data_IF_069743647825
#
_entry.id   IF_069743647825
#
_cell.length_a   1.000
_cell.length_b   1.000
_cell.length_c   1.000
_cell.angle_alpha   90.00
_cell.angle_beta   90.00
_cell.angle_gamma   90.00
#
_symmetry.space_group_name_H-M   'P 1'
#
loop_
_entity.id
_entity.type
_entity.pdbx_description
1 polymer ?
#
# COMPACT_ATOMS: atom_id res chain seq x y z
N UNK A 1 6.23 -6.77 -21.21
CA UNK A 1 6.35 -7.42 -22.72
C UNK A 1 7.22 -8.22 -23.12
N UNK A 2 7.96 -7.09 -23.66
CA UNK A 2 9.19 -7.75 -24.63
C UNK A 2 10.27 -8.36 -23.44
N UNK A 3 10.39 -7.79 -22.31
CA UNK A 3 11.04 -8.52 -20.95
C UNK A 3 10.71 -9.75 -20.61
N UNK A 4 9.32 -10.18 -20.48
CA UNK A 4 8.64 -10.92 -20.36
C UNK A 4 8.77 -12.25 -21.08
N UNK A 5 8.87 -11.96 -22.51
CA UNK A 5 9.42 -12.77 -23.22
C UNK A 5 10.89 -13.39 -23.05
N UNK A 6 11.68 -12.49 -22.85
CA UNK A 6 12.79 -12.55 -23.14
C UNK A 6 13.44 -13.24 -22.04
N UNK A 7 12.73 -13.11 -21.06
CA UNK A 7 13.87 -13.53 -19.45
C UNK A 7 12.59 -14.59 -18.26
N UNK A 8 10.99 -14.83 -19.00
CA UNK A 8 10.51 -15.48 -18.30
C UNK A 8 9.75 -14.13 -17.04
N UNK A 9 9.96 -14.89 -16.01
CA UNK A 9 9.94 -14.30 -14.57
C UNK A 9 11.23 -13.91 -13.74
N UNK A 10 12.26 -14.01 -14.85
CA UNK A 10 13.72 -13.67 -14.22
C UNK A 10 13.95 -12.35 -13.98
N UNK A 11 14.82 -11.82 -12.99
CA UNK A 11 14.66 -10.05 -12.88
C UNK A 11 15.44 -9.68 -13.93
N UNK A 12 15.36 -8.84 -15.27
CA UNK A 12 15.94 -8.33 -15.98
C UNK A 12 17.45 -8.16 -15.30
N UNK A 13 18.72 -8.14 -16.28
CA UNK A 13 19.76 -7.43 -15.98
C UNK A 13 19.74 -6.21 -16.33
N UNK A 14 20.04 -5.57 -15.25
CA UNK A 14 20.41 -3.89 -14.90
C UNK A 14 18.88 -3.13 -14.88
N UNK A 15 18.38 -1.91 -14.65
CA UNK A 15 17.55 -1.13 -14.25
C UNK A 15 16.95 0.14 -15.27
N UNK A 16 16.11 -0.39 -15.55
CA UNK A 16 15.40 1.43 -16.37
C UNK A 16 14.48 2.29 -15.61
N UNK A 17 15.03 3.20 -15.48
CA UNK A 17 14.21 4.79 -15.01
C UNK A 17 13.21 5.63 -16.44
N UNK A 18 12.44 5.88 -16.16
CA UNK A 18 11.40 6.46 -16.85
C UNK A 18 10.77 7.49 -16.22
N UNK A 19 11.32 8.75 -16.49
CA UNK A 19 10.17 10.15 -16.20
C UNK A 19 9.06 10.26 -17.05
N UNK A 20 8.02 10.50 -16.62
CA UNK A 20 6.69 10.43 -17.39
C UNK A 20 6.51 12.40 -16.75
N UNK A 21 6.13 13.00 -17.58
CA UNK A 21 5.12 14.41 -17.22
C UNK A 21 3.81 14.77 -17.71
N UNK A 22 2.65 14.95 -16.76
CA UNK A 22 1.81 15.41 -17.53
C UNK A 22 0.42 14.43 -17.37
N UNK A 23 -0.29 14.14 -17.36
CA UNK A 23 -1.80 12.88 -17.50
C UNK A 23 -1.68 11.73 -18.22
N UNK A 24 -1.53 10.77 -17.44
CA UNK A 24 -0.98 9.09 -17.81
C UNK A 24 -2.80 8.80 -18.23
N UNK A 25 -2.77 8.25 -19.57
CA UNK A 25 -4.12 7.20 -19.79
C UNK A 25 -4.58 6.22 -18.42
N UNK A 26 -5.55 5.46 -19.28
CA UNK A 26 -5.93 4.23 -18.42
C UNK A 26 -4.51 2.88 -18.62
N UNK A 27 -4.55 2.32 -17.73
CA UNK A 27 -3.37 1.27 -17.65
C UNK A 27 -2.46 1.53 -17.25
N UNK A 28 -1.50 2.92 -17.04
CA UNK A 28 -0.32 3.28 -16.67
C UNK A 28 0.64 1.98 -15.97
N UNK A 29 1.64 1.55 -16.51
CA UNK A 29 2.24 0.78 -15.31
C UNK A 29 1.65 -0.59 -15.53
N UNK A 30 0.70 -0.90 -16.55
CA UNK A 30 0.47 -2.30 -16.50
C UNK A 30 1.01 -3.35 -16.80
N UNK A 31 1.05 -4.43 -15.90
CA UNK A 31 2.13 -5.53 -16.22
C UNK A 31 3.19 -5.09 -16.04
N UNK A 32 4.30 -4.27 -15.45
CA UNK A 32 5.18 -4.15 -14.94
C UNK A 32 5.96 -4.79 -14.22
N UNK A 33 7.27 -5.22 -14.22
CA UNK A 33 8.10 -6.33 -13.91
C UNK A 33 9.42 -5.83 -13.34
N UNK A 34 10.19 -6.30 -12.68
CA UNK A 34 11.14 -5.91 -11.76
C UNK A 34 12.14 -5.50 -13.05
N UNK A 35 13.33 -4.91 -12.28
CA UNK A 35 13.82 -4.06 -12.97
C UNK A 35 13.54 -2.59 -13.93
N UNK A 36 12.56 -2.03 -13.63
CA UNK A 36 11.62 -0.89 -14.06
C UNK A 36 11.11 -0.54 -13.20
N UNK A 37 11.29 1.06 -13.09
CA UNK A 37 11.03 2.39 -12.54
C UNK A 37 10.16 3.60 -13.21
N UNK A 38 8.99 3.53 -12.88
CA UNK A 38 8.49 4.78 -13.70
C UNK A 38 7.97 5.72 -12.37
N UNK A 39 8.46 6.75 -12.67
CA UNK A 39 8.41 8.30 -12.18
C UNK A 39 7.42 8.74 -13.32
N UNK A 40 6.14 9.54 -12.40
CA UNK A 40 5.06 10.22 -13.03
C UNK A 40 5.25 11.36 -12.48
N UNK A 41 5.47 12.47 -13.24
CA UNK A 41 5.19 13.81 -12.21
C UNK A 41 3.67 14.39 -13.11
N UNK A 42 2.29 14.18 -12.15
CA UNK A 42 1.27 14.61 -12.57
C UNK A 42 0.68 13.76 -12.24
N UNK A 43 -1.13 13.45 -12.71
CA UNK A 43 -2.11 12.03 -12.57
C UNK A 43 -1.94 11.15 -13.36
N UNK A 44 -2.69 9.76 -12.97
CA UNK A 44 -3.45 9.00 -13.91
C UNK A 44 -4.52 8.63 -13.51
N UNK A 45 -5.31 7.94 -14.40
CA UNK A 45 -6.45 7.38 -14.69
C UNK A 45 -6.44 5.87 -14.21
N UNK A 46 -8.01 5.22 -14.44
CA UNK A 46 -7.88 3.97 -13.79
C UNK A 46 -6.87 3.63 -14.09
N UNK A 47 -6.71 1.83 -13.20
CA UNK A 47 -5.96 0.65 -13.65
C UNK A 47 -4.23 1.33 -13.73
N UNK A 48 -4.12 1.61 -13.18
CA UNK A 48 -2.53 1.98 -13.10
C UNK A 48 -2.20 0.98 -12.11
N UNK A 49 -0.80 0.46 -12.64
CA UNK A 49 -0.20 -0.94 -12.09
C UNK A 49 -0.82 -1.95 -12.11
N UNK A 50 -1.86 -2.18 -13.06
CA UNK A 50 -2.78 -3.59 -13.61
C UNK A 50 -2.10 -4.19 -13.77
N UNK A 51 -2.72 -5.59 -12.89
CA UNK A 51 -1.51 -7.42 -12.93
C UNK A 51 0.13 -7.13 -12.94
N UNK A 52 0.51 -5.91 -11.92
CA UNK A 52 2.17 -5.54 -12.06
C UNK A 52 2.63 -6.42 -11.09
N UNK A 53 3.35 -7.39 -11.53
CA UNK A 53 4.48 -8.48 -11.01
C UNK A 53 5.60 -8.12 -10.49
N UNK A 54 6.37 -6.68 -10.92
CA UNK A 54 7.18 -6.28 -10.65
C UNK A 54 7.75 -5.28 -10.58
N UNK A 55 8.69 -4.60 -10.39
CA UNK A 55 9.20 -3.00 -10.27
C UNK A 55 8.41 -1.99 -9.81
N UNK A 56 8.69 -0.82 -9.83
CA UNK A 56 8.31 0.57 -9.23
C UNK A 56 7.49 1.87 -10.08
N UNK A 57 6.40 1.78 -9.36
CA UNK A 57 6.10 3.33 -10.04
C UNK A 57 5.83 4.12 -8.93
N UNK A 58 6.36 5.56 -9.04
CA UNK A 58 6.18 6.85 -8.13
C UNK A 58 5.32 7.69 -8.88
N UNK A 59 4.35 8.01 -7.87
CA UNK A 59 3.31 9.12 -8.52
C UNK A 59 3.70 10.22 -7.66
N UNK A 60 3.92 11.58 -8.33
CA UNK A 60 4.10 13.01 -7.71
C UNK A 60 3.18 13.98 -8.33
N UNK A 61 3.01 15.08 -7.32
CA UNK A 61 2.41 15.99 -8.37
C UNK A 61 3.13 16.97 -8.72
N UNK A 62 2.60 17.79 -9.68
CA UNK A 62 3.67 18.71 -10.30
C UNK A 62 3.87 19.71 -9.04
N UNK A 63 4.94 20.40 -9.53
CA UNK A 63 5.48 21.39 -8.10
C UNK A 63 5.14 22.78 -7.58
N UNK A 64 4.01 23.09 -8.58
CA UNK A 64 2.33 24.03 -8.43
C UNK A 64 1.68 23.69 -7.52
N UNK A 65 1.25 22.24 -7.40
CA UNK A 65 0.28 21.91 -6.64
C UNK A 65 -0.21 22.18 -5.64
N UNK A 66 -1.87 22.75 -5.08
CA UNK A 66 -2.54 23.74 -4.50
C UNK A 66 -2.61 22.49 -2.90
N UNK A 67 -2.09 21.54 -3.38
CA UNK A 67 -2.79 20.74 -1.67
C UNK A 67 -3.53 19.41 -1.78
N UNK A 68 -3.34 18.66 -1.25
CA UNK A 68 -4.25 17.48 -1.60
C UNK A 68 -4.22 16.33 -2.22
N UNK A 69 -3.76 16.51 -3.18
CA UNK A 69 -3.85 16.40 -4.89
C UNK A 69 -4.73 14.51 -5.01
N UNK A 70 -5.74 14.42 -5.99
CA UNK A 70 -6.25 13.21 -6.43
C UNK A 70 -5.66 12.81 -7.81
N UNK A 71 -4.60 11.95 -7.34
CA UNK A 71 -3.26 11.89 -8.45
C UNK A 71 -3.82 10.28 -8.98
N UNK A 72 -4.62 9.65 -8.69
CA UNK A 72 -4.71 8.48 -9.23
C UNK A 72 -6.41 7.87 -9.59
N UNK A 73 -7.00 7.38 -10.60
CA UNK A 73 -7.97 6.85 -10.69
C UNK A 73 -8.41 5.57 -9.53
N UNK A 74 -9.66 5.25 -10.54
CA UNK A 74 -9.88 3.82 -9.57
C UNK A 74 -9.61 2.60 -9.98
N UNK A 75 -9.37 1.24 -9.35
CA UNK A 75 -9.16 -0.10 -9.55
C UNK A 75 -7.47 -0.19 -9.86
N UNK A 76 -6.63 0.74 -8.96
CA UNK A 76 -4.77 0.69 -8.79
C UNK A 76 -5.15 -0.58 -8.86
N UNK A 77 -3.37 -0.99 -9.18
CA UNK A 77 -3.23 -2.28 -8.77
C UNK A 77 -4.10 -3.39 -8.77
N UNK A 78 -5.13 -3.59 -9.65
CA UNK A 78 -6.19 -4.50 -10.00
C UNK A 78 -5.50 -5.92 -10.13
N UNK A 79 -5.70 -6.82 -9.00
CA UNK A 79 -4.31 -7.99 -9.25
C UNK A 79 -3.31 -8.48 -8.68
N UNK A 80 -2.76 -6.85 -8.35
CA UNK A 80 -0.89 -7.42 -8.71
C UNK A 80 -0.34 -8.67 -7.60
N UNK A 81 0.39 -9.13 -8.28
CA UNK A 81 0.95 -10.43 -7.49
C UNK A 81 2.71 -9.94 -7.72
N UNK A 82 2.92 -8.24 -7.63
CA UNK A 82 4.37 -7.89 -7.16
C UNK A 82 4.90 -6.74 -7.80
N UNK A 83 5.80 -6.23 -6.93
CA UNK A 83 5.88 -4.61 -7.29
C UNK A 83 5.54 -3.77 -5.98
N UNK A 84 5.64 -2.04 -6.44
CA UNK A 84 5.73 -1.53 -5.65
C UNK A 84 5.02 -0.11 -6.22
N UNK A 85 4.11 0.88 -5.34
CA UNK A 85 3.73 1.83 -5.85
C UNK A 85 4.12 2.91 -4.50
N UNK A 86 4.56 3.96 -5.23
CA UNK A 86 4.67 5.22 -3.85
C UNK A 86 3.91 6.44 -4.54
N UNK A 87 2.36 7.03 -4.48
CA UNK A 87 1.67 8.37 -4.62
C UNK A 87 1.60 9.29 -3.92
N UNK A 88 2.06 10.60 -3.64
CA UNK A 88 1.89 11.72 -3.17
C UNK A 88 0.78 12.28 -3.00
N UNK A 89 -0.31 11.57 -3.11
CA UNK A 89 -1.46 11.77 -3.19
C UNK A 89 -3.06 10.77 -3.43
N UNK A 90 -3.78 11.25 -3.58
CA UNK A 90 -5.61 10.43 -3.04
C UNK A 90 -5.31 9.10 -4.63
N UNK A 91 -6.14 8.12 -4.22
CA UNK A 91 -6.40 7.49 -4.90
C UNK A 91 -7.85 6.72 -5.62
N UNK A 92 -8.82 6.72 -6.16
CA UNK A 92 -10.44 6.84 -6.30
C UNK A 92 -11.18 4.97 -5.84
N UNK A 93 -11.93 5.00 -6.11
CA UNK A 93 -12.46 3.69 -5.72
C UNK A 93 -11.71 1.97 -5.94
N UNK A 94 -11.92 1.20 -5.50
CA UNK A 94 -11.34 -0.02 -5.62
C UNK A 94 -9.77 -0.13 -5.67
N UNK A 95 -9.21 0.70 -4.62
CA UNK A 95 -7.93 0.52 -4.84
C UNK A 95 -6.83 -0.23 -3.87
N UNK A 96 -6.33 -1.05 -4.81
CA UNK A 96 -5.48 -2.45 -4.45
C UNK A 96 -6.58 -3.76 -4.04
N UNK A 97 -7.64 -3.71 -5.64
CA UNK A 97 -9.22 -5.10 -5.68
C UNK A 97 -8.14 -5.93 -5.71
N UNK A 98 -8.42 -7.36 -5.29
CA UNK A 98 -7.77 -8.67 -5.77
C UNK A 98 -6.17 -8.57 -5.74
N UNK A 99 -5.82 -7.21 -4.79
CA UNK A 99 -4.21 -7.34 -4.22
C UNK A 99 -3.58 -8.34 -4.14
N UNK A 100 -2.69 -9.01 -4.43
CA UNK A 100 -2.22 -10.33 -3.97
C UNK A 100 -0.60 -10.56 -3.74
N UNK A 101 0.25 -9.12 -4.21
CA UNK A 101 1.43 -9.35 -3.59
C UNK A 101 2.14 -7.96 -3.59
N UNK A 102 1.41 -6.68 -4.31
CA UNK A 102 2.39 -5.57 -4.61
C UNK A 102 2.60 -4.91 -3.07
N UNK A 103 3.27 -4.05 -2.72
CA UNK A 103 3.04 -2.95 -1.59
C UNK A 103 3.15 -1.27 -1.89
N UNK A 104 2.18 -1.13 -1.41
CA UNK A 104 1.49 0.14 -1.90
C UNK A 104 1.83 1.42 -0.71
N UNK A 105 1.82 2.55 -1.12
CA UNK A 105 1.42 3.88 -0.16
C UNK A 105 0.69 4.90 -0.60
N UNK A 106 0.11 5.57 -0.36
CA UNK A 106 -1.08 6.44 -0.69
C UNK A 106 -1.12 7.53 0.29
N UNK A 107 -1.88 8.49 -0.02
CA UNK A 107 -2.42 9.58 0.95
C UNK A 107 -3.81 9.63 1.12
N UNK A 108 -4.58 8.40 0.70
CA UNK A 108 -6.44 8.67 0.76
C UNK A 108 -6.95 7.65 -0.94
N UNK A 109 -7.43 6.85 -0.40
CA UNK A 109 -8.30 6.38 -1.17
C UNK A 109 -9.64 6.46 -1.22
N UNK A 110 -10.71 6.31 -2.15
CA UNK A 110 -12.15 5.80 -1.88
C UNK A 110 -12.25 4.72 -1.03
N UNK A 111 -14.10 4.36 -1.76
CA UNK A 111 -14.65 3.00 -1.29
C UNK A 111 -13.62 1.82 -1.92
N UNK A 112 -14.18 0.88 -1.08
CA UNK A 112 -14.15 -0.23 -1.79
C UNK A 112 -12.30 -1.12 -1.62
N UNK A 113 -11.44 0.08 -1.15
CA UNK A 113 -10.24 -0.76 -0.87
C UNK A 113 -9.55 -1.51 -0.25
N UNK A 114 -8.80 -2.09 -0.75
CA UNK A 114 -8.22 -3.76 -0.34
C UNK A 114 -9.36 -4.47 -0.61
N UNK A 115 -10.25 -4.53 -1.37
CA UNK A 115 -11.39 -5.64 -1.85
C UNK A 115 -11.19 -6.67 -2.58
N UNK A 116 -11.69 -8.06 -1.76
CA UNK A 116 -10.68 -9.25 -2.44
C UNK A 116 -9.22 -9.34 -2.40
N UNK A 117 -8.58 -8.63 -1.18
CA UNK A 117 -7.03 -8.36 -0.97
C UNK A 117 -6.87 -10.03 -0.70
N UNK A 118 -5.29 -10.82 -0.99
CA UNK A 118 -5.01 -11.83 -0.74
C UNK A 118 -3.67 -11.85 -0.26
N UNK A 119 -3.09 -11.13 -0.57
CA UNK A 119 -1.49 -10.64 -0.05
C UNK A 119 -0.95 -8.99 -0.23
N UNK A 120 0.22 -9.40 -0.09
CA UNK A 120 0.39 -7.54 -0.18
C UNK A 120 0.42 -6.69 1.03
N UNK A 121 0.93 -5.43 1.03
CA UNK A 121 1.35 -4.65 1.67
C UNK A 121 0.08 -3.31 1.38
N UNK A 122 -0.85 -2.49 1.93
CA UNK A 122 -0.99 -1.19 1.43
C UNK A 122 -0.46 -0.26 2.69
N UNK A 123 -0.11 1.08 2.34
CA UNK A 123 -0.42 2.24 3.37
C UNK A 123 -0.64 3.20 2.86
N UNK A 124 -1.85 3.69 3.40
CA UNK A 124 -3.01 4.72 3.71
C UNK A 124 -2.51 5.91 4.37
N UNK A 125 -2.16 7.03 4.51
CA UNK A 125 -1.31 8.27 4.96
C UNK A 125 -2.46 9.11 5.53
N UNK A 126 -3.68 9.09 4.69
CA UNK A 126 -5.12 9.62 5.21
C UNK A 126 -6.22 8.76 4.92
N UNK A 127 -7.30 9.53 4.31
CA UNK A 127 -8.47 9.51 4.57
C UNK A 127 -9.19 7.72 3.79
N UNK A 128 -9.67 7.12 3.86
CA UNK A 128 -10.34 5.60 3.07
C UNK A 128 -11.83 5.93 3.15
N UNK A 129 -12.33 5.39 2.41
CA UNK A 129 -13.79 5.21 2.03
C UNK A 129 -14.16 4.09 3.00
N UNK A 130 -15.54 3.73 2.54
CA UNK A 130 -16.39 2.90 2.89
C UNK A 130 -15.81 1.54 2.75
N UNK A 131 -16.62 0.53 3.32
CA UNK A 131 -16.23 -1.42 2.80
C UNK A 131 -14.73 -1.65 2.66
N UNK A 132 -14.05 -1.04 3.12
CA UNK A 132 -12.44 -1.15 3.24
C UNK A 132 -12.62 -2.67 3.80
N UNK A 133 -11.49 -3.39 3.00
CA UNK A 133 -11.37 -4.94 3.03
C UNK A 133 -12.24 -5.95 3.00
N UNK A 134 -13.59 -5.84 2.20
CA UNK A 134 -14.42 -6.33 2.33
C UNK A 134 -13.85 -7.84 1.47
N UNK A 135 -14.12 -9.14 1.38
CA UNK A 135 -13.72 -10.40 1.22
C UNK A 135 -11.75 -10.58 1.00
N UNK A 136 -11.12 -9.13 1.80
CA UNK A 136 -9.76 -10.16 1.86
C UNK A 136 -9.42 -11.08 2.70
N UNK A 137 -8.73 -11.87 2.36
CA UNK A 137 -8.57 -12.88 3.13
C UNK A 137 -6.92 -13.31 3.15
N UNK A 138 -5.99 -11.95 2.89
CA UNK A 138 -4.94 -12.01 3.08
C UNK A 138 -3.77 -10.93 3.05
N UNK A 139 -2.74 -10.62 3.42
CA UNK A 139 -1.82 -9.40 3.35
C UNK A 139 -2.10 -8.34 4.56
N UNK A 140 -1.86 -7.21 4.62
CA UNK A 140 -2.57 -6.00 5.48
C UNK A 140 -2.39 -4.68 5.05
N UNK A 141 -3.11 -4.11 5.65
CA UNK A 141 -3.55 -2.43 5.26
C UNK A 141 -3.17 -1.64 6.38
N UNK A 142 -2.07 -0.80 6.74
CA UNK A 142 -1.84 0.42 7.27
C UNK A 142 -2.77 1.87 6.80
N UNK A 143 -3.40 2.37 8.12
CA UNK A 143 -4.17 3.13 8.02
C UNK A 143 -3.37 4.26 8.65
N UNK A 144 -3.31 5.70 8.31
CA UNK A 144 -3.28 6.75 9.66
C UNK A 144 -4.41 7.49 9.88
N UNK A 145 -4.93 7.11 10.85
CA UNK A 145 -6.33 7.99 11.52
C UNK A 145 -5.88 8.56 12.64
N UNK A 146 -5.29 10.09 12.68
CA UNK A 146 -5.45 10.69 14.13
C UNK A 146 -6.84 10.69 14.78
N UNK A 147 -8.13 10.33 14.19
CA UNK A 147 -9.02 10.03 14.59
C UNK A 147 -9.59 8.68 15.30
N UNK A 148 -10.97 8.08 14.85
CA UNK A 148 -11.24 7.00 15.76
C UNK A 148 -12.12 6.31 14.58
N UNK A 149 -12.20 6.76 13.27
CA UNK A 149 -12.76 6.41 11.76
C UNK A 149 -12.99 5.11 11.44
N UNK A 150 -11.75 4.44 11.28
CA UNK A 150 -11.53 3.17 10.47
C UNK A 150 -12.18 2.57 11.22
N UNK A 151 -12.58 2.02 12.16
CA UNK A 151 -13.00 0.58 12.73
C UNK A 151 -14.70 1.16 11.86
N UNK A 152 -15.10 1.79 11.46
CA UNK A 152 -16.77 1.93 10.90
C UNK A 152 -17.07 2.08 9.31
N UNK A 153 -15.36 2.56 8.79
CA UNK A 153 -15.03 1.92 7.48
C UNK A 153 -14.89 0.74 6.95
N UNK A 154 -14.12 -0.44 7.95
CA UNK A 154 -14.15 -1.55 7.46
C UNK A 154 -15.43 -2.53 7.52
N UNK A 155 -14.85 -3.37 6.41
CA UNK A 155 -16.11 -3.93 6.21
C UNK A 155 -15.59 -5.34 7.19
N UNK A 156 -16.28 -5.36 8.40
CA UNK A 156 -15.62 -6.40 9.52
C UNK A 156 -16.17 -7.84 9.76
N UNK A 157 -16.45 -8.13 8.53
CA UNK A 157 -17.06 -9.83 7.63
C UNK A 157 -15.86 -10.68 8.09
N UNK A 158 -14.67 -10.34 7.16
CA UNK A 158 -13.33 -11.35 7.26
C UNK A 158 -12.42 -10.44 8.17
N UNK A 159 -12.22 -9.40 7.67
CA UNK A 159 -10.99 -8.61 8.73
C UNK A 159 -11.28 -7.73 10.07
N UNK A 160 -10.38 -7.92 11.15
CA UNK A 160 -10.55 -7.03 11.61
C UNK A 160 -8.91 -5.71 11.91
N UNK A 161 -10.09 -4.61 12.18
CA UNK A 161 -9.04 -3.30 12.74
C UNK A 161 -8.26 -3.51 14.10
N UNK A 162 -6.88 -3.01 14.67
CA UNK A 162 -6.73 -3.10 15.86
C UNK A 162 -5.51 -1.71 15.46
N UNK A 163 -5.12 -1.19 16.38
CA UNK A 163 -4.59 0.04 16.84
C UNK A 163 -2.87 -0.73 16.79
N UNK A 164 -1.92 -0.01 16.47
CA UNK A 164 -0.18 -0.70 16.61
C UNK A 164 -0.05 -0.49 17.77
N UNK A 165 -0.43 -0.18 18.85
CA UNK A 165 -0.34 0.53 20.70
C UNK A 165 0.00 -0.76 21.18
N UNK A 166 0.65 -1.74 21.16
CA UNK A 166 1.00 -3.11 22.47
C UNK A 166 2.55 -3.39 22.58
N UNK A 167 3.16 -3.75 23.50
CA UNK A 167 4.48 -4.45 23.67
C UNK A 167 4.84 -5.63 22.70
N UNK A 168 3.70 -6.01 21.61
CA UNK A 168 4.22 -7.06 21.38
C UNK A 168 5.32 -7.26 20.31
N UNK A 169 5.91 -8.30 20.28
CA UNK A 169 7.13 -8.15 19.50
C UNK A 169 6.82 -8.25 18.04
N UNK A 170 5.60 -9.06 17.45
CA UNK A 170 4.87 -8.94 16.35
C UNK A 170 4.77 -7.55 15.33
N UNK A 171 4.17 -6.52 16.49
CA UNK A 171 3.84 -5.19 16.51
C UNK A 171 5.19 -4.54 16.04
N UNK A 172 6.41 -5.00 16.75
CA UNK A 172 7.68 -4.35 16.33
C UNK A 172 8.24 -4.23 14.89
N UNK A 173 7.81 -5.98 14.36
CA UNK A 173 8.08 -6.36 13.01
C UNK A 173 7.52 -5.43 11.88
N UNK A 174 5.86 -5.51 12.03
CA UNK A 174 4.85 -4.98 11.22
C UNK A 174 5.07 -2.94 11.28
N UNK A 175 5.26 -3.11 12.51
CA UNK A 175 6.13 -1.40 12.78
C UNK A 175 6.88 -1.11 12.06
N UNK A 176 8.11 -1.97 11.99
CA UNK A 176 9.70 -1.91 11.23
C UNK A 176 9.52 -1.93 9.96
N UNK A 177 8.31 -2.54 9.35
CA UNK A 177 7.98 -2.87 8.38
C UNK A 177 7.07 -1.65 7.57
N UNK A 178 6.26 -0.87 8.13
CA UNK A 178 5.62 0.09 7.84
C UNK A 178 6.26 1.09 7.99
N UNK A 179 7.53 1.37 9.16
CA UNK A 179 8.40 2.38 8.87
C UNK A 179 9.01 2.69 7.45
N UNK A 180 9.36 1.10 7.36
CA UNK A 180 10.27 1.30 5.95
C UNK A 180 9.71 1.83 4.46
N UNK A 181 7.83 1.16 4.67
CA UNK A 181 7.12 1.90 3.77
C UNK A 181 7.24 3.01 3.83
N UNK A 182 6.65 3.87 5.07
CA UNK A 182 6.72 5.41 5.15
C UNK A 182 8.12 6.20 5.12
N UNK A 183 8.93 5.53 5.16
CA UNK A 183 10.72 6.49 4.81
C UNK A 183 10.71 6.15 3.47
N UNK A 184 10.39 5.07 2.57
CA UNK A 184 10.95 5.22 1.05
C UNK A 184 10.15 6.03 0.30
N UNK A 185 8.17 6.16 0.81
CA UNK A 185 6.84 6.89 0.38
C UNK A 185 8.01 8.69 0.37
N UNK A 186 8.59 8.84 1.07
CA UNK A 186 8.88 10.49 1.91
C UNK A 186 10.64 10.17 0.56
N UNK A 187 11.26 9.69 0.88
CA UNK A 187 12.33 9.60 -0.35
C UNK A 187 12.03 9.33 -1.65
N UNK A 188 11.05 9.10 -1.93
CA UNK A 188 10.36 8.85 -3.98
C UNK A 188 9.60 9.70 -4.49
N UNK A 189 9.03 10.11 -3.22
CA UNK A 189 7.84 11.16 -3.51
C UNK A 189 8.07 12.57 -3.13
N UNK A 190 9.13 12.93 -1.51
CA UNK A 190 8.69 13.90 -1.18
C UNK A 190 7.48 14.32 -0.42
N UNK A 191 7.03 13.49 -0.07
CA UNK A 191 5.78 13.49 0.59
C UNK A 191 5.22 14.54 1.78
N UNK A 192 4.97 15.56 2.00
CA UNK A 192 5.21 16.28 3.49
C UNK A 192 4.03 15.96 4.19
N UNK A 193 3.27 14.80 3.83
CA UNK A 193 2.19 14.06 4.97
C UNK A 193 3.31 13.14 5.32
N UNK A 194 4.16 12.70 4.76
CA UNK A 194 5.24 11.29 5.07
C UNK A 194 6.35 12.12 5.91
N UNK A 195 6.66 12.78 5.58
CA UNK A 195 7.49 13.75 6.50
C UNK A 195 7.32 13.96 7.59
N UNK A 196 6.50 14.35 7.65
CA UNK A 196 5.56 14.88 9.09
C UNK A 196 5.19 13.78 9.96
N UNK A 197 4.62 12.74 9.58
CA UNK A 197 4.57 11.43 10.50
C UNK A 197 6.00 11.15 10.84
N UNK A 198 6.86 11.11 9.81
CA UNK A 198 8.68 10.47 10.53
C UNK A 198 9.08 11.33 11.21
N UNK A 199 8.96 12.38 11.36
CA UNK A 199 9.68 13.44 12.35
C UNK A 199 9.10 13.19 13.92
N UNK A 200 7.99 12.49 14.19
CA UNK A 200 7.39 12.49 15.70
C UNK A 200 6.54 10.33 15.22
N UNK A 201 7.56 9.97 14.61
CA UNK A 201 7.10 8.45 14.22
C UNK A 201 6.75 7.78 15.42
N UNK A 202 7.26 7.77 16.70
CA UNK A 202 6.43 7.26 17.84
C UNK A 202 5.32 7.96 18.69
N UNK A 203 4.65 8.98 18.22
CA UNK A 203 3.48 9.48 18.55
C UNK A 203 2.43 8.99 17.14
N UNK A 204 3.46 9.39 15.85
CA UNK A 204 2.19 8.62 14.91
C UNK A 204 2.11 7.10 14.87
N UNK A 205 3.00 6.28 15.39
CA UNK A 205 2.30 5.09 15.52
C UNK A 205 1.33 4.72 16.30
N UNK A 206 1.05 5.12 16.78
CA UNK A 206 -0.37 4.88 18.12
C UNK A 206 -1.68 5.48 16.96
N UNK A 207 -1.41 6.36 16.02
CA UNK A 207 -2.54 6.78 15.49
C UNK A 207 -2.82 5.61 13.90
N UNK A 208 -1.95 4.73 14.19
CA UNK A 208 -1.75 3.65 12.76
C UNK A 208 -3.03 2.41 13.05
N UNK A 209 -4.04 1.65 12.61
CA UNK A 209 -4.78 1.20 12.14
C UNK A 209 -3.89 0.20 11.31
N UNK A 210 -3.61 -0.70 12.03
CA UNK A 210 -3.92 -2.32 11.02
C UNK A 210 -4.83 -2.60 10.74
N UNK A 211 -5.76 -3.28 9.28
CA UNK A 211 -6.46 -3.98 9.29
C UNK A 211 -6.00 -5.21 8.36
N UNK A 212 -6.63 -6.37 8.81
CA UNK A 212 -5.93 -7.62 8.70
C UNK A 212 -7.13 -8.78 8.44
N UNK A 213 -6.71 -9.66 7.87
CA UNK A 213 -8.08 -11.07 8.43
C UNK A 213 -7.56 -11.74 9.38
N UNK A 214 -9.01 -12.06 9.86
CA UNK A 214 -9.03 -12.35 11.18
C UNK A 214 -8.27 -13.49 11.45
N UNK A 215 -8.40 -14.66 10.96
CA UNK A 215 -7.63 -15.71 10.08
C UNK A 215 -5.85 -15.60 10.10
N UNK A 216 -5.08 -14.78 9.84
CA UNK A 216 -4.12 -14.67 10.25
C UNK A 216 -3.82 -14.00 11.24
N UNK A 217 -4.82 -12.94 12.15
CA UNK A 217 -4.40 -12.71 12.90
C UNK A 217 -4.47 -13.52 14.20
N UNK A 218 -5.21 -14.47 14.40
CA UNK A 218 -5.66 -15.65 15.14
C UNK A 218 -4.52 -16.72 15.23
N UNK A 219 -4.11 -17.06 14.13
CA UNK A 219 -2.74 -17.73 13.70
C UNK A 219 -1.40 -17.02 14.31
N UNK A 220 -1.11 -15.65 14.26
CA UNK A 220 -0.37 -15.38 14.88
C UNK A 220 0.01 -15.20 16.05
N UNK A 221 -1.75 -15.06 16.86
CA UNK A 221 -1.87 -15.10 18.29
C UNK A 221 -1.01 -16.40 18.86
N UNK A 222 -1.80 -17.83 18.26
CA UNK A 222 -1.55 -19.18 18.39
C UNK A 222 0.11 -19.49 18.45
N UNK A 223 0.84 -19.34 16.76
CA UNK A 223 2.18 -19.26 17.35
C UNK A 223 3.14 -18.76 18.31
N UNK A 224 2.03 -17.94 19.34
CA UNK A 224 3.16 -17.01 20.02
C UNK A 224 3.22 -17.63 21.47
N UNK A 225 1.44 -18.14 21.88
CA UNK A 225 1.19 -19.37 23.14
C UNK A 225 2.46 -19.96 23.06
N UNK A 226 2.06 -20.67 21.80
CA UNK A 226 2.87 -22.44 21.44
C UNK A 226 4.65 -21.94 21.88
N UNK A 227 5.14 -20.47 21.33
CA UNK A 227 6.43 -20.43 21.77
C UNK A 227 6.75 -19.78 22.95
N UNK A 228 5.44 -19.09 23.92
CA UNK A 228 5.88 -18.91 24.92
C UNK A 228 5.75 -20.30 26.10
N UNK A 229 4.31 -20.88 25.74
CA UNK A 229 4.75 -21.74 26.48
C UNK A 229 6.08 -23.54 26.39
N UNK A 230 6.61 -23.31 24.99
CA UNK A 230 7.61 -24.35 24.91
C UNK A 230 9.17 -23.59 25.73
N UNK A 231 9.02 -22.57 25.90
CA UNK A 231 10.24 -21.91 26.89
C UNK A 231 10.29 -22.08 28.61
N UNK A 232 8.75 -22.53 28.50
CA UNK A 232 8.47 -22.89 30.66
C UNK A 232 8.69 -23.77 31.03
#
# INVERSE_FOLDING_TARGET
>A
GALAMELGTSAPPGSARLTFIGQAGQSFGAFLTDGIEFLLIGEANDYLGKGMAGGRIIVRPPDDDAGDPHLLGNTVLYGATGGELFCAGRAGERFAVRNSGASAVVEGVGEHAAEYMTGGTLVILGDVGHNLGAGMTGGEVFVYDAGIRVPAMVNAELVDAHRLSGEHQLLLEQGLRLRELVERHAAFTGSAVAQAILQDWHGALHRFWRVAPKADVARIENQHEGTLAARG
#
